data_IF_203594888977
#
_entry.id   IF_203594888977
#
_cell.length_a   1.000
_cell.length_b   1.000
_cell.length_c   1.000
_cell.angle_alpha   90.00
_cell.angle_beta   90.00
_cell.angle_gamma   90.00
#
_symmetry.space_group_name_H-M   'P 1'
#
loop_
_entity.id
_entity.type
_entity.pdbx_description
1 polymer ?
#
# COMPACT_ATOMS: atom_id res chain seq x y z
N UNK A 1 14.75 -8.47 14.91
CA UNK A 1 13.62 -7.17 14.62
C UNK A 1 13.36 -6.62 13.50
N UNK A 2 12.05 -6.77 12.90
CA UNK A 2 12.06 -6.71 11.67
C UNK A 2 11.60 -4.90 11.40
N UNK A 3 11.57 -4.07 10.26
CA UNK A 3 10.79 -2.32 10.38
C UNK A 3 9.81 -2.81 8.87
N UNK A 4 8.66 -2.69 9.00
CA UNK A 4 7.69 -2.62 8.17
C UNK A 4 6.93 -0.97 7.89
N UNK A 5 6.55 -1.28 6.69
CA UNK A 5 5.79 0.28 7.06
C UNK A 5 4.50 0.13 5.95
N UNK A 6 3.42 0.51 6.73
CA UNK A 6 2.08 0.53 6.10
C UNK A 6 1.41 1.66 5.64
N UNK A 7 0.90 1.47 4.65
CA UNK A 7 -0.39 3.07 4.28
C UNK A 7 -1.57 1.70 3.47
N UNK A 8 -2.30 2.78 3.28
CA UNK A 8 -3.90 2.32 2.69
C UNK A 8 -3.94 3.06 1.65
N UNK A 9 -3.62 2.80 0.50
CA UNK A 9 -4.41 3.21 -1.14
C UNK A 9 -5.93 3.07 -1.13
N UNK A 10 -6.55 3.99 -1.82
CA UNK A 10 -7.85 3.92 -2.28
C UNK A 10 -7.84 3.89 -3.83
N UNK A 11 -8.66 2.48 -4.14
CA UNK A 11 -9.04 2.68 -5.43
C UNK A 11 -10.28 2.65 -6.30
N UNK A 12 -10.78 2.71 -7.25
CA UNK A 12 -12.30 2.30 -8.19
C UNK A 12 -12.36 3.14 -9.03
N UNK A 13 -13.16 3.87 -9.50
CA UNK A 13 -14.25 3.91 -10.92
C UNK A 13 -14.01 4.81 -11.41
N UNK A 14 -13.18 5.96 -10.69
CA UNK A 14 -12.89 7.00 -10.88
C UNK A 14 -11.65 7.18 -12.04
N UNK A 15 -11.45 7.76 -12.93
CA UNK A 15 -10.71 7.62 -13.41
C UNK A 15 -9.55 8.00 -13.07
N UNK A 16 -8.08 6.95 -13.35
CA UNK A 16 -6.76 7.82 -12.94
C UNK A 16 -6.13 7.43 -14.48
N UNK A 17 -5.72 9.10 -14.13
CA UNK A 17 -4.89 9.49 -15.41
C UNK A 17 -3.49 9.58 -15.85
N UNK A 18 -2.83 9.08 -16.52
CA UNK A 18 -1.65 9.37 -16.83
C UNK A 18 -1.01 9.68 -18.05
N UNK A 19 0.33 10.61 -18.25
CA UNK A 19 0.72 11.14 -19.31
C UNK A 19 1.23 9.51 -20.13
N UNK A 20 1.09 9.54 -21.41
CA UNK A 20 1.77 8.72 -21.95
C UNK A 20 1.83 9.36 -23.58
N UNK A 21 2.93 8.69 -24.00
CA UNK A 21 3.55 8.74 -25.14
C UNK A 21 2.59 8.83 -26.91
N UNK A 22 2.68 10.08 -27.02
CA UNK A 22 1.67 10.02 -28.43
C UNK A 22 2.14 10.57 -29.59
N UNK A 23 1.97 10.34 -30.90
CA UNK A 23 2.55 10.95 -32.08
C UNK A 23 1.96 12.27 -31.88
N UNK A 24 3.40 13.12 -32.36
CA UNK A 24 3.04 14.42 -32.40
C UNK A 24 2.04 15.33 -32.97
N UNK A 25 1.17 15.86 -32.88
CA UNK A 25 0.14 16.91 -33.16
C UNK A 25 -1.16 15.53 -33.01
N UNK A 26 -1.28 14.69 -32.27
CA UNK A 26 -2.01 13.92 -31.82
C UNK A 26 -2.89 13.93 -30.26
N UNK A 27 -3.96 14.47 -29.74
CA UNK A 27 -4.07 14.66 -28.65
C UNK A 27 -4.51 13.02 -28.17
N UNK A 28 -3.72 12.18 -27.42
CA UNK A 28 -5.08 10.81 -26.90
C UNK A 28 -6.43 11.58 -25.77
N UNK A 29 -7.21 10.77 -26.56
CA UNK A 29 -8.75 10.65 -25.68
C UNK A 29 -8.40 9.59 -24.85
N UNK A 30 -9.11 9.66 -23.71
CA UNK A 30 -9.43 8.40 -22.95
C UNK A 30 -11.03 8.30 -22.89
N UNK A 31 -12.14 7.71 -22.70
CA UNK A 31 -12.78 7.37 -22.34
C UNK A 31 -13.08 7.68 -20.37
N UNK A 32 -13.92 8.43 -19.85
CA UNK A 32 -14.00 8.38 -18.59
C UNK A 32 -15.39 8.41 -18.41
N UNK A 33 -15.58 7.06 -17.33
CA UNK A 33 -16.95 7.35 -16.27
C UNK A 33 -16.94 6.92 -15.43
N UNK A 34 -17.25 8.25 -14.52
CA UNK A 34 -16.90 8.83 -13.70
C UNK A 34 -18.47 8.06 -12.56
N UNK A 35 -17.84 7.21 -11.42
CA UNK A 35 -18.62 6.22 -10.28
C UNK A 35 -17.77 6.79 -9.52
N UNK A 36 -18.18 6.81 -8.04
CA UNK A 36 -17.91 6.80 -6.69
C UNK A 36 -17.95 5.45 -5.82
N UNK A 37 -17.15 4.46 -6.93
CA UNK A 37 -17.20 3.31 -6.08
C UNK A 37 -15.83 2.83 -5.83
N UNK A 38 -15.45 2.18 -4.62
CA UNK A 38 -13.80 1.92 -4.09
C UNK A 38 -13.44 0.79 -3.50
N UNK A 39 -12.50 0.35 -3.50
CA UNK A 39 -12.09 -0.40 -2.54
C UNK A 39 -10.43 0.15 -1.73
N UNK A 40 -9.62 -0.69 -0.82
CA UNK A 40 -8.76 -0.43 -0.38
C UNK A 40 -7.86 -0.97 -0.38
N UNK A 41 -6.70 -1.30 -0.48
CA UNK A 41 -5.53 -1.98 -0.48
C UNK A 41 -4.72 -1.54 1.05
N UNK A 42 -4.86 -2.08 2.30
CA UNK A 42 -3.76 -2.01 2.77
C UNK A 42 -2.39 -2.45 2.38
N UNK A 43 -1.14 -2.24 2.79
CA UNK A 43 0.19 -1.98 1.74
C UNK A 43 0.82 -2.15 2.96
N UNK A 44 1.45 -3.50 3.13
CA UNK A 44 2.42 -3.48 4.53
C UNK A 44 4.14 -3.66 3.43
N UNK A 45 4.84 -3.03 4.02
CA UNK A 45 6.43 -3.06 2.58
C UNK A 45 7.33 -3.18 4.00
N UNK A 46 8.22 -4.16 3.82
CA UNK A 46 9.62 -4.48 4.44
C UNK A 46 10.91 -3.71 3.52
N UNK A 47 11.01 -2.50 4.05
CA UNK A 47 12.19 -1.90 2.52
C UNK A 47 13.38 -2.71 2.58
N UNK A 48 14.10 -3.18 3.87
CA UNK A 48 15.08 -3.67 3.60
C UNK A 48 15.63 -5.42 2.93
N UNK A 49 14.03 -6.35 2.79
CA UNK A 49 13.98 -7.25 1.99
C UNK A 49 13.33 -7.22 0.55
N UNK A 50 12.37 -6.20 0.45
CA UNK A 50 11.44 -5.85 -0.30
C UNK A 50 10.43 -6.81 -0.72
N UNK A 51 10.19 -7.46 0.89
CA UNK A 51 8.99 -8.37 1.25
C UNK A 51 7.83 -7.22 1.50
N UNK A 52 6.59 -7.51 0.62
CA UNK A 52 5.07 -6.88 0.63
C UNK A 52 4.20 -8.06 1.45
N UNK A 53 3.17 -7.46 1.91
CA UNK A 53 1.90 -8.07 2.29
C UNK A 53 0.72 -7.21 1.89
N UNK A 54 -0.62 -7.45 1.24
CA UNK A 54 -1.37 -6.94 0.39
C UNK A 54 -3.06 -7.57 1.34
N UNK A 55 -3.48 -6.48 1.66
CA UNK A 55 -5.28 -6.74 1.77
C UNK A 55 -5.75 -5.92 1.44
N UNK A 56 -7.18 -6.45 0.46
CA UNK A 56 -7.78 -5.81 -0.37
C UNK A 56 -9.13 -5.52 0.14
N UNK A 57 -9.59 -4.35 0.71
CA UNK A 57 -10.76 -4.61 1.44
C UNK A 57 -11.89 -3.30 0.81
N UNK A 58 -13.35 -3.45 1.13
CA UNK A 58 -14.15 -2.48 0.58
C UNK A 58 -14.25 -1.09 1.06
N UNK A 59 -14.16 -0.85 2.01
CA UNK A 59 -13.68 -0.05 3.33
C UNK A 59 -12.78 0.14 4.07
N UNK A 60 -12.10 1.24 5.35
CA UNK A 60 -11.85 1.59 5.82
C UNK A 60 -12.00 2.27 7.28
N UNK A 61 -11.75 1.23 8.44
CA UNK A 61 -12.51 1.12 9.89
C UNK A 61 -11.47 1.18 10.66
N UNK A 62 -11.92 1.04 11.74
CA UNK A 62 -11.41 0.50 13.04
C UNK A 62 -11.18 -0.91 13.15
N UNK A 63 -12.65 -1.89 12.78
CA UNK A 63 -12.91 -3.05 12.80
C UNK A 63 -11.67 -3.77 11.21
N UNK A 64 -11.81 -3.12 10.34
CA UNK A 64 -10.90 -3.87 9.24
C UNK A 64 -9.67 -3.57 9.71
N UNK A 65 -9.53 -2.83 10.08
CA UNK A 65 -7.53 -2.45 10.36
C UNK A 65 -7.31 -3.27 11.71
N UNK A 66 -8.37 -3.75 12.66
CA UNK A 66 -7.91 -4.85 13.34
C UNK A 66 -7.92 -6.26 12.58
N UNK A 67 -8.14 -6.27 11.81
CA UNK A 67 -8.32 -7.66 10.68
C UNK A 67 -7.14 -7.50 9.89
N UNK A 68 -6.86 -6.09 9.79
CA UNK A 68 -5.40 -6.37 8.58
C UNK A 68 -4.10 -6.04 9.17
N UNK A 69 -4.20 -6.05 11.04
CA UNK A 69 -2.85 -6.33 11.28
C UNK A 69 -2.69 -7.30 11.98
N UNK A 70 -4.12 -8.17 11.96
CA UNK A 70 -3.77 -9.52 12.63
C UNK A 70 -3.27 -10.34 11.78
N UNK A 71 -4.13 -10.19 10.21
CA UNK A 71 -3.98 -11.06 8.96
C UNK A 71 -2.48 -11.32 8.80
N UNK A 72 -2.01 -9.39 8.79
CA UNK A 72 -0.33 -9.15 8.47
C UNK A 72 0.55 -9.96 9.80
N UNK A 73 0.35 -9.51 10.74
CA UNK A 73 1.16 -10.27 12.28
C UNK A 73 1.02 -11.68 11.78
N UNK A 74 0.10 -12.64 11.18
CA UNK A 74 -0.07 -13.95 10.89
C UNK A 74 1.00 -14.46 9.96
N UNK A 75 0.58 -13.53 9.02
CA UNK A 75 1.62 -14.06 7.95
C UNK A 75 2.80 -13.78 7.53
N UNK A 76 3.34 -12.71 8.38
CA UNK A 76 4.60 -12.48 8.07
C UNK A 76 5.39 -12.73 9.20
N UNK A 77 5.23 -12.93 10.35
CA UNK A 77 5.92 -13.52 11.47
C UNK A 77 5.38 -14.86 12.02
N UNK A 78 5.19 -15.70 11.71
CA UNK A 78 4.86 -17.15 11.65
C UNK A 78 5.75 -17.49 13.34
N UNK A 79 6.96 -16.67 13.28
CA UNK A 79 7.59 -16.71 14.46
C UNK A 79 7.39 -16.55 15.58
N UNK A 80 6.73 -15.64 15.58
CA UNK A 80 6.21 -14.42 16.25
C UNK A 80 7.92 -13.58 17.21
N UNK A 81 8.40 -12.56 15.82
CA UNK A 81 9.73 -11.53 16.13
C UNK A 81 8.61 -10.62 16.59
N UNK A 82 9.80 -9.95 16.77
CA UNK A 82 9.37 -8.30 17.26
C UNK A 82 9.05 -7.71 15.31
N UNK A 83 7.87 -6.90 15.36
CA UNK A 83 8.15 -6.46 13.97
C UNK A 83 7.51 -4.65 14.68
N UNK A 84 8.04 -4.01 14.22
CA UNK A 84 8.08 -2.56 14.14
C UNK A 84 7.32 -2.29 12.93
N UNK A 85 6.16 -1.77 12.81
CA UNK A 85 5.20 -1.13 12.33
C UNK A 85 4.83 0.17 11.96
N UNK A 86 5.61 0.99 11.01
CA UNK A 86 5.63 2.36 10.57
C UNK A 86 4.14 2.77 9.96
N UNK A 87 3.02 3.37 10.57
CA UNK A 87 2.05 4.17 9.69
C UNK A 87 1.87 5.59 10.17
N UNK A 88 1.18 5.97 8.72
CA UNK A 88 0.21 7.50 9.08
C UNK A 88 -0.19 7.41 10.44
N UNK A 89 -0.66 8.60 10.75
CA UNK A 89 -1.60 8.71 11.99
C UNK A 89 -3.09 9.02 11.55
N UNK A 90 -4.08 7.99 11.22
CA UNK A 90 -5.06 8.23 10.61
C UNK A 90 -5.98 8.19 11.64
N UNK A 91 -6.96 8.11 11.83
CA UNK A 91 -7.92 7.98 13.15
C UNK A 91 -8.17 6.42 13.51
N UNK A 92 -7.92 5.62 12.61
CA UNK A 92 -8.27 4.36 12.71
C UNK A 92 -7.39 3.24 12.99
N UNK A 93 -5.92 4.14 12.56
CA UNK A 93 -4.21 3.74 13.11
C UNK A 93 -4.25 3.98 14.26
N UNK A 94 -4.80 5.03 15.15
CA UNK A 94 -4.70 5.31 16.96
C UNK A 94 -5.70 4.80 17.57
N UNK A 95 -6.40 4.45 16.93
CA UNK A 95 -7.73 4.10 17.77
C UNK A 95 -7.30 3.60 18.96
N UNK A 96 -7.53 4.16 20.20
CA UNK A 96 -7.70 3.18 21.38
C UNK A 96 -8.66 1.99 21.80
N UNK A 97 -9.22 1.61 20.80
CA UNK A 97 -9.98 0.17 20.68
C UNK A 97 -9.42 -0.84 19.84
N UNK A 98 -8.40 -0.41 18.84
CA UNK A 98 -7.32 -1.45 18.40
C UNK A 98 -6.67 -2.23 19.49
N UNK A 99 -6.79 -3.76 19.45
CA UNK A 99 -5.86 -4.82 19.95
C UNK A 99 -4.73 -5.39 19.36
N UNK A 100 -3.47 -4.01 19.61
CA UNK A 100 -2.30 -4.21 18.76
C UNK A 100 -1.79 -5.55 19.29
N UNK A 101 -1.24 -6.70 17.97
CA UNK A 101 -1.05 -7.91 18.07
C UNK A 101 0.37 -7.94 19.29
N UNK A 102 0.43 -9.02 20.33
CA UNK A 102 2.18 -8.80 20.47
C UNK A 102 3.18 -8.88 20.24
N UNK A 103 3.37 -9.46 19.09
CA UNK A 103 4.73 -8.87 18.10
C UNK A 103 4.61 -7.86 17.28
N UNK A 104 3.62 -7.06 17.48
CA UNK A 104 3.84 -6.19 16.82
C UNK A 104 3.85 -4.45 17.41
N UNK A 105 4.69 -3.82 17.16
CA UNK A 105 5.36 -2.55 17.58
C UNK A 105 4.84 -1.13 16.86
N UNK A 106 3.25 -0.39 17.12
CA UNK A 106 3.01 0.71 15.88
C UNK A 106 3.89 2.07 16.46
N UNK A 107 4.46 2.40 15.25
CA UNK A 107 5.25 3.57 15.29
C UNK A 107 4.88 4.84 14.54
N UNK A 108 3.90 5.44 14.91
CA UNK A 108 3.35 6.89 13.90
C UNK A 108 4.60 7.74 13.39
N UNK A 109 4.68 7.59 12.21
CA UNK A 109 5.08 8.54 11.41
C UNK A 109 4.58 10.43 11.97
N UNK A 110 5.36 11.46 12.09
CA UNK A 110 5.21 12.97 12.15
C UNK A 110 3.87 12.72 11.15
N UNK A 111 3.04 13.90 11.72
CA UNK A 111 1.89 14.04 11.18
C UNK A 111 1.92 15.20 9.81
N UNK A 112 0.90 14.46 8.86
CA UNK A 112 1.22 15.23 7.28
C UNK A 112 2.75 15.01 6.89
N UNK A 113 3.67 14.36 6.68
CA UNK A 113 4.87 14.26 6.25
C UNK A 113 4.55 12.86 4.92
N UNK A 114 3.76 12.68 4.16
CA UNK A 114 3.43 11.53 2.79
C UNK A 114 5.08 10.99 2.79
N UNK A 115 6.00 12.24 2.14
CA UNK A 115 6.91 11.74 2.13
C UNK A 115 7.85 11.06 2.77
N UNK A 116 7.51 10.64 3.40
CA UNK A 116 8.75 9.95 4.60
C UNK A 116 8.23 8.70 5.02
N UNK A 117 7.04 8.42 4.06
CA UNK A 117 6.49 6.69 4.06
C UNK A 117 6.94 5.99 2.58
N UNK A 118 7.78 4.91 2.81
CA UNK A 118 8.10 4.62 1.90
C UNK A 118 6.92 3.04 1.43
N UNK A 119 5.80 3.18 1.64
CA UNK A 119 4.73 3.08 1.44
C UNK A 119 3.98 3.37 0.08
N UNK A 120 3.77 4.90 0.05
CA UNK A 120 3.30 5.62 -0.95
C UNK A 120 3.96 5.31 -2.19
N UNK A 121 5.27 5.00 -2.75
CA UNK A 121 5.67 4.91 -4.22
C UNK A 121 5.02 3.55 -4.47
N UNK A 122 4.57 2.23 -3.48
CA UNK A 122 3.52 1.31 -3.86
C UNK A 122 2.38 1.95 -4.17
N UNK A 123 1.55 2.53 -3.32
CA UNK A 123 -0.12 3.31 -3.83
C UNK A 123 -0.12 3.82 -5.41
N UNK A 124 1.25 4.37 -5.43
CA UNK A 124 1.61 4.69 -7.02
C UNK A 124 1.76 3.86 -7.81
N UNK A 125 2.54 3.00 -8.06
CA UNK A 125 2.19 1.18 -8.68
C UNK A 125 1.57 0.72 -8.83
N UNK A 126 0.77 0.64 -7.43
CA UNK A 126 -0.34 -0.20 -8.02
C UNK A 126 -1.90 0.71 -8.48
N UNK A 127 -1.68 1.31 -8.76
CA UNK A 127 -2.52 2.61 -9.70
C UNK A 127 -2.16 2.19 -10.90
N UNK A 128 -1.21 1.89 -11.62
CA UNK A 128 -0.77 1.77 -12.67
C UNK A 128 -1.52 0.77 -13.72
N UNK A 129 -2.09 -0.32 -13.04
CA UNK A 129 -2.36 -1.35 -13.71
C UNK A 129 -3.93 -0.69 -14.82
N UNK A 130 -4.46 0.14 -13.76
CA UNK A 130 -5.59 1.04 -13.89
C UNK A 130 -5.45 2.05 -14.93
N UNK A 131 -4.58 3.03 -14.98
CA UNK A 131 -4.56 3.88 -15.51
C UNK A 131 -5.00 4.46 -17.07
N UNK A 132 -5.46 5.26 -17.02
CA UNK A 132 -6.35 5.38 -18.64
C UNK A 132 -6.99 4.24 -19.06
N UNK A 133 -7.50 3.16 -18.22
CA UNK A 133 -8.33 2.42 -18.66
C UNK A 133 -10.12 2.74 -17.96
N UNK A 134 -10.80 2.31 -18.94
CA UNK A 134 -12.53 2.68 -18.45
C UNK A 134 -12.92 1.50 -18.03
N UNK A 135 -13.30 0.77 -16.85
CA UNK A 135 -13.45 0.50 -15.89
C UNK A 135 -14.86 0.03 -15.90
N UNK A 136 -16.01 -0.98 -16.12
CA UNK A 136 -16.89 -0.76 -15.79
C UNK A 136 -17.45 -1.03 -14.27
N UNK A 137 -16.97 -2.01 -13.53
CA UNK A 137 -17.23 -2.95 -12.32
C UNK A 137 -15.84 -2.41 -11.39
N UNK A 138 -16.29 -2.84 -10.07
CA UNK A 138 -15.33 -2.57 -8.73
C UNK A 138 -14.56 -4.26 -9.12
N UNK A 139 -15.06 -5.28 -9.55
CA UNK A 139 -14.22 -6.42 -9.84
C UNK A 139 -13.68 -6.76 -10.53
N UNK A 140 -13.46 -5.91 -11.59
CA UNK A 140 -12.54 -5.39 -12.94
C UNK A 140 -11.13 -4.33 -11.99
N UNK A 141 -11.85 -3.93 -11.30
CA UNK A 141 -10.51 -3.50 -10.60
C UNK A 141 -9.68 -3.92 -9.59
N UNK A 142 -10.30 -4.57 -8.69
CA UNK A 142 -10.00 -5.32 -7.83
C UNK A 142 -9.23 -6.65 -8.31
N UNK A 143 -9.81 -7.03 -9.63
CA UNK A 143 -8.84 -8.14 -10.12
C UNK A 143 -7.37 -7.89 -11.02
N UNK A 144 -7.42 -6.47 -10.99
CA UNK A 144 -5.99 -6.09 -11.92
C UNK A 144 -5.47 -5.48 -10.64
N UNK A 145 -5.72 -4.89 -9.81
CA UNK A 145 -4.78 -4.55 -8.28
C UNK A 145 -4.54 -6.10 -7.67
N UNK A 146 -4.86 -7.06 -7.04
CA UNK A 146 -4.76 -8.42 -6.68
C UNK A 146 -3.49 -8.82 -7.76
N UNK A 147 -4.12 -8.57 -9.14
CA UNK A 147 -2.69 -9.11 -9.76
C UNK A 147 -1.75 -8.55 -9.94
N UNK A 148 -1.30 -6.93 -9.70
CA UNK A 148 -0.41 -6.34 -9.34
C UNK A 148 0.19 -6.65 -7.86
N UNK A 149 -0.47 -6.47 -7.14
CA UNK A 149 -0.09 -7.49 -5.66
C UNK A 149 0.85 -8.35 -5.63
N UNK A 150 -0.06 -9.42 -6.52
CA UNK A 150 0.66 -10.88 -6.59
C UNK A 150 2.15 -10.92 -7.21
N UNK A 151 1.71 -9.95 -8.36
CA UNK A 151 3.38 -9.72 -9.18
C UNK A 151 4.14 -9.41 -8.46
N UNK A 152 4.11 -7.97 -7.10
CA UNK A 152 5.07 -7.54 -6.73
C UNK A 152 5.60 -8.03 -5.73
N UNK A 153 4.89 -9.18 -4.99
CA UNK A 153 4.99 -9.95 -3.78
C UNK A 153 6.17 -10.92 -4.70
N UNK A 154 6.22 -11.39 -5.67
CA UNK A 154 7.62 -12.63 -6.64
C UNK A 154 8.12 -11.29 -6.96
N UNK A 155 8.60 -10.08 -7.21
CA UNK A 155 9.94 -9.42 -7.02
C UNK A 155 10.27 -8.03 -6.40
N UNK A 156 10.66 -8.73 -5.67
CA UNK A 156 11.26 -8.30 -3.79
C UNK A 156 11.70 -6.95 -4.46
N UNK A 157 12.93 -7.43 -5.34
CA UNK A 157 13.94 -6.39 -5.35
C UNK A 157 13.76 -5.37 -6.30
N UNK A 158 12.50 -5.51 -6.98
CA UNK A 158 11.27 -4.23 -7.42
C UNK A 158 11.13 -3.53 -6.32
N UNK A 159 10.10 -3.87 -5.16
CA UNK A 159 9.82 -3.17 -4.20
C UNK A 159 10.89 -2.17 -3.18
N UNK A 160 12.00 -3.31 -3.14
CA UNK A 160 12.95 -2.72 -2.21
C UNK A 160 13.35 -1.31 -2.97
N UNK A 161 13.46 -1.77 -4.49
CA UNK A 161 14.21 -0.82 -4.77
C UNK A 161 13.21 0.70 -4.97
N UNK A 162 11.74 0.83 -4.81
CA UNK A 162 10.68 1.71 -4.63
C UNK A 162 11.01 2.44 -3.18
N UNK A 163 11.31 1.03 -2.06
CA UNK A 163 10.87 1.60 -0.78
C UNK A 163 11.91 1.64 0.47
N UNK A 164 13.20 1.86 -0.19
CA UNK A 164 14.65 1.22 0.42
C UNK A 164 14.86 3.29 0.65
N UNK A 165 14.41 3.70 1.16
CA UNK A 165 14.76 5.32 1.14
C UNK A 165 16.61 5.83 2.03
N UNK A 166 16.91 6.81 1.42
CA UNK A 166 18.07 6.35 2.29
C UNK A 166 17.94 6.88 3.78
N UNK A 167 17.07 7.39 4.26
CA UNK A 167 16.67 7.52 5.99
C UNK A 167 16.70 6.31 6.26
N UNK A 168 15.88 5.27 5.81
CA UNK A 168 15.72 4.05 6.20
C UNK A 168 17.26 3.39 6.39
N UNK A 169 17.60 3.10 4.76
CA UNK A 169 19.19 2.57 5.09
C UNK A 169 19.98 3.53 6.24
N UNK A 170 20.10 4.31 6.29
CA UNK A 170 20.81 4.72 7.47
C UNK A 170 20.93 4.42 8.99
N UNK A 171 19.31 4.64 9.04
CA UNK A 171 19.13 3.39 10.49
C UNK A 171 19.07 2.27 10.26
N UNK A 172 19.36 1.65 9.76
CA UNK A 172 19.56 0.66 9.47
C UNK A 172 20.83 -0.35 9.61
N UNK A 173 21.52 0.11 8.82
CA UNK A 173 23.15 0.74 9.12
C UNK A 173 23.83 1.10 10.49
N UNK A 174 23.27 1.62 11.24
CA UNK A 174 23.10 2.06 12.86
C UNK A 174 22.98 1.39 13.56
N UNK A 175 22.48 -0.33 13.21
CA UNK A 175 21.96 -1.26 14.34
C UNK A 175 23.19 -2.28 14.25
#
# INVERSE_FOLDING_TARGET
MRLWVQDAGRFGLKPVLKRLWALRGQRPVSAQRRQYQWLYTYICVEPQTGQSDFLILLSVSIPLMQVAMDEFSRAVDPHQQQLILLLDQAGWHTSPQLQVPPNLFLLPFPACTPELSPAEPMVTKLKLPIANKTLNTLQEVEDLIAAECVRLQHVPQEVKSLTLFPWIKHVLDSF
#
